data_IF_918869503346
#
_entry.id   IF_918869503346
#
_cell.length_a   1.000
_cell.length_b   1.000
_cell.length_c   1.000
_cell.angle_alpha   90.00
_cell.angle_beta   90.00
_cell.angle_gamma   90.00
#
_symmetry.space_group_name_H-M   'P 1'
#
loop_
_entity.id
_entity.type
_entity.pdbx_description
1 polymer ?
#
# COMPACT_ATOMS: atom_id res chain seq x y z
N UNK A 1 11.06 -13.61 -9.39
CA UNK A 1 11.24 -12.19 -9.76
C UNK A 1 10.95 -11.54 -8.01
N UNK A 2 11.84 -11.08 -7.33
CA UNK A 2 11.28 -10.98 -5.83
C UNK A 2 11.36 -9.71 -6.23
N UNK A 3 9.97 -8.44 -6.03
CA UNK A 3 10.31 -6.93 -5.98
C UNK A 3 10.93 -6.93 -4.37
N UNK A 4 11.48 -5.86 -4.52
CA UNK A 4 11.88 -5.23 -2.81
C UNK A 4 11.00 -4.22 -2.31
N UNK A 5 10.38 -4.58 -1.27
CA UNK A 5 9.68 -3.17 -0.95
C UNK A 5 10.29 -2.44 -0.35
N UNK A 6 9.84 -1.47 -0.32
CA UNK A 6 11.02 -0.04 0.71
C UNK A 6 10.49 -0.15 2.03
N UNK A 7 10.78 -0.70 2.90
CA UNK A 7 10.13 -0.36 4.50
C UNK A 7 10.03 0.82 4.75
N UNK A 8 8.47 0.97 5.59
CA UNK A 8 8.69 2.17 6.28
C UNK A 8 8.63 2.15 7.84
N UNK A 9 9.34 2.05 8.77
CA UNK A 9 9.26 1.43 10.27
C UNK A 9 7.54 1.94 10.57
N UNK A 10 6.85 1.01 10.91
CA UNK A 10 6.01 1.12 12.09
C UNK A 10 6.91 1.29 13.11
N UNK A 11 5.86 2.39 14.06
CA UNK A 11 6.59 1.82 15.78
C UNK A 11 6.95 0.60 16.07
N UNK A 12 7.50 0.47 16.55
CA UNK A 12 8.06 -0.34 18.21
C UNK A 12 7.26 -1.75 18.19
N UNK A 13 7.62 -2.61 17.14
CA UNK A 13 7.91 -4.26 18.16
C UNK A 13 9.28 -5.09 17.25
N UNK A 14 10.25 -4.87 18.14
CA UNK A 14 11.25 -4.96 17.93
C UNK A 14 11.60 -6.95 17.83
N UNK A 15 11.82 -6.85 16.48
CA UNK A 15 11.92 -8.70 16.63
C UNK A 15 10.72 -9.47 15.99
N UNK A 16 10.30 -9.00 14.79
CA UNK A 16 9.35 -10.01 14.50
C UNK A 16 10.21 -10.73 13.44
N UNK A 17 10.39 -12.03 13.28
CA UNK A 17 10.84 -12.99 11.86
C UNK A 17 10.09 -12.30 10.83
N UNK A 18 11.01 -12.27 10.06
CA UNK A 18 11.11 -11.87 8.56
C UNK A 18 9.66 -12.66 7.57
N UNK A 19 9.61 -14.13 8.24
CA UNK A 19 9.20 -15.29 7.70
C UNK A 19 7.38 -15.08 8.58
N UNK A 20 7.23 -14.46 9.11
CA UNK A 20 5.97 -14.62 10.06
C UNK A 20 4.97 -13.61 10.10
N UNK A 21 4.85 -12.55 8.94
CA UNK A 21 3.82 -11.16 9.02
C UNK A 21 2.85 -11.76 8.00
N UNK A 22 1.91 -12.26 8.51
CA UNK A 22 0.59 -12.10 7.47
C UNK A 22 -0.13 -11.36 8.76
N UNK A 23 -0.36 -9.94 8.25
CA UNK A 23 -1.23 -9.01 8.22
C UNK A 23 -2.43 -9.78 7.82
N UNK A 24 -3.56 -9.34 8.83
CA UNK A 24 -5.20 -9.17 8.36
C UNK A 24 -5.75 -8.64 7.03
N UNK A 25 -4.69 -7.48 7.19
CA UNK A 25 -5.04 -6.22 6.07
C UNK A 25 -3.64 -6.09 5.90
N UNK A 26 -3.79 -5.72 4.18
CA UNK A 26 -2.45 -5.42 3.48
C UNK A 26 -3.08 -4.00 2.81
N UNK A 27 -1.91 -3.12 2.66
CA UNK A 27 -2.36 -1.82 1.51
C UNK A 27 -1.28 -1.87 0.24
N UNK A 28 -1.80 -2.03 -0.52
CA UNK A 28 -1.21 -1.92 -1.90
C UNK A 28 -1.89 -1.16 -2.46
N UNK A 29 -0.85 -0.72 -3.36
CA UNK A 29 -0.70 1.09 -3.93
C UNK A 29 -0.99 0.84 -5.99
N UNK A 30 -1.25 1.45 -6.18
CA UNK A 30 -1.35 1.40 -7.86
C UNK A 30 -0.91 2.97 -8.18
N UNK A 31 0.08 2.92 -8.22
CA UNK A 31 0.46 4.70 -9.10
C UNK A 31 0.08 4.80 -10.67
N UNK A 32 -1.57 4.93 -11.35
CA UNK A 32 -1.53 5.10 -12.44
C UNK A 32 -2.90 6.10 -12.70
N UNK A 33 -2.29 6.31 -13.72
CA UNK A 33 -3.21 7.93 -14.76
C UNK A 33 -3.26 7.81 -16.26
N UNK A 34 -2.59 6.71 -16.75
CA UNK A 34 -2.69 6.86 -18.23
C UNK A 34 -4.28 6.50 -19.05
N UNK A 35 -5.19 6.97 -17.89
CA UNK A 35 -6.55 6.39 -18.64
C UNK A 35 -7.23 7.67 -18.12
N UNK A 36 -6.75 9.00 -17.70
CA UNK A 36 -7.43 10.23 -17.36
C UNK A 36 -7.67 10.62 -18.67
N UNK A 37 -8.76 11.35 -18.55
CA UNK A 37 -8.93 12.06 -20.17
C UNK A 37 -8.84 13.72 -20.10
N UNK A 38 -8.54 14.00 -18.64
CA UNK A 38 -8.75 15.76 -18.58
C UNK A 38 -7.60 16.11 -17.67
N UNK A 39 -7.23 15.47 -16.72
CA UNK A 39 -6.61 15.88 -15.86
C UNK A 39 -5.44 14.33 -15.20
N UNK A 40 -4.39 14.99 -15.26
CA UNK A 40 -3.39 13.51 -14.91
C UNK A 40 -2.91 14.05 -14.15
N UNK A 41 -2.17 13.08 -13.34
CA UNK A 41 -1.61 13.31 -11.47
C UNK A 41 -1.63 12.39 -10.64
N UNK A 42 -2.88 11.51 -11.23
CA UNK A 42 -3.46 10.89 -9.87
C UNK A 42 -2.20 9.45 -9.45
N UNK A 43 -0.95 9.56 -10.45
CA UNK A 43 0.00 7.97 -10.03
C UNK A 43 0.93 8.89 -8.72
N UNK A 44 0.93 10.17 -8.53
CA UNK A 44 1.42 10.77 -7.57
C UNK A 44 0.55 10.84 -5.82
N UNK A 45 -0.82 10.19 -6.05
CA UNK A 45 -1.35 10.58 -4.86
C UNK A 45 -1.29 9.33 -4.03
N UNK A 46 -0.21 8.07 -4.32
CA UNK A 46 -0.27 7.14 -3.23
C UNK A 46 1.25 7.57 -2.45
N UNK A 47 2.12 8.24 -2.96
CA UNK A 47 3.06 8.05 -2.37
C UNK A 47 2.77 9.71 -1.37
N UNK A 48 2.08 10.44 -1.50
CA UNK A 48 1.71 11.52 -1.00
C UNK A 48 0.85 11.08 0.50
N UNK A 49 0.03 10.11 -0.14
CA UNK A 49 -0.82 9.57 1.21
C UNK A 49 0.17 9.01 2.00
N UNK A 50 1.47 8.01 1.50
CA UNK A 50 1.70 7.65 2.36
C UNK A 50 2.55 8.11 2.97
N UNK A 51 3.43 9.21 2.83
CA UNK A 51 4.19 10.82 3.26
C UNK A 51 3.24 10.76 4.60
N UNK A 52 2.04 11.17 4.23
CA UNK A 52 1.44 11.97 5.05
C UNK A 52 0.48 11.26 6.50
N UNK A 53 0.35 9.99 5.71
CA UNK A 53 -0.24 8.90 6.96
C UNK A 53 0.28 9.14 8.29
N UNK A 54 1.65 9.29 8.26
CA UNK A 54 2.95 9.21 9.28
C UNK A 54 2.41 9.89 10.20
N UNK A 55 1.53 10.99 10.06
CA UNK A 55 1.37 11.60 11.04
C UNK A 55 -0.03 11.22 11.52
N UNK A 56 -0.79 10.67 11.43
CA UNK A 56 -1.80 9.86 11.96
C UNK A 56 -1.50 8.52 13.05
N UNK A 57 -1.00 9.06 14.36
CA UNK A 57 -1.17 8.10 15.24
C UNK A 57 -2.37 7.32 16.27
N UNK A 58 -2.28 6.61 17.31
CA UNK A 58 -3.05 5.99 18.14
C UNK A 58 -3.87 7.25 18.95
N UNK A 59 -3.61 8.27 18.96
CA UNK A 59 -4.03 9.00 19.68
C UNK A 59 -4.70 10.41 19.32
N UNK A 60 -5.09 10.39 18.19
CA UNK A 60 -5.59 11.23 17.42
C UNK A 60 -7.11 11.57 18.37
N UNK A 61 -7.61 12.56 18.58
CA UNK A 61 -8.62 13.04 18.56
C UNK A 61 -9.92 11.98 18.74
N UNK A 62 -10.44 11.70 19.54
CA UNK A 62 -11.79 10.50 19.87
C UNK A 62 -12.75 10.39 18.52
N UNK A 63 -12.57 11.76 17.61
CA UNK A 63 -13.82 12.14 16.54
C UNK A 63 -13.59 11.76 14.97
N UNK A 64 -12.60 10.81 15.18
CA UNK A 64 -12.17 9.76 14.04
C UNK A 64 -13.34 8.87 14.31
N UNK A 65 -14.63 8.71 13.88
CA UNK A 65 -15.32 7.57 14.21
C UNK A 65 -14.82 6.32 14.00
N UNK A 66 -13.72 5.92 13.90
CA UNK A 66 -13.13 4.43 13.60
C UNK A 66 -11.95 4.16 14.47
N UNK A 67 -12.31 3.64 15.39
CA UNK A 67 -11.52 2.68 16.15
C UNK A 67 -11.01 1.81 15.80
N UNK A 68 -9.40 1.79 15.14
CA UNK A 68 -8.33 1.10 14.49
C UNK A 68 -8.08 0.14 15.26
N UNK A 69 -7.78 0.44 16.59
CA UNK A 69 -7.35 -0.66 17.66
C UNK A 69 -7.58 -1.79 17.90
N UNK A 70 -8.81 -2.23 17.53
CA UNK A 70 -8.45 -3.50 17.36
C UNK A 70 -8.31 -4.44 16.34
N UNK A 71 -8.07 -3.83 15.01
CA UNK A 71 -7.35 -3.71 13.88
C UNK A 71 -5.44 -4.10 13.86
N UNK A 72 -5.12 -5.23 13.64
CA UNK A 72 -3.80 -5.28 13.52
C UNK A 72 -3.08 -4.30 12.87
N UNK A 73 -2.16 -3.17 12.90
CA UNK A 73 -1.51 -2.08 11.97
C UNK A 73 -1.41 -2.60 10.44
N UNK A 74 -2.44 -2.35 9.69
CA UNK A 74 -1.94 -2.88 8.12
C UNK A 74 -0.70 -3.16 7.43
N UNK A 75 -0.38 -3.89 7.10
CA UNK A 75 0.59 -4.40 6.23
C UNK A 75 0.86 -3.57 4.94
N UNK A 76 2.37 -2.83 4.55
CA UNK A 76 2.27 -2.15 3.80
C UNK A 76 3.47 -2.91 2.53
N UNK A 77 2.34 -3.28 1.76
CA UNK A 77 3.03 -3.80 0.41
C UNK A 77 3.40 -3.16 -0.66
N UNK A 78 3.77 -2.01 -0.63
CA UNK A 78 3.94 -0.73 -1.53
C UNK A 78 3.54 -0.65 -2.64
N UNK A 79 4.28 -0.18 -3.76
CA UNK A 79 3.73 0.06 -4.89
C UNK A 79 4.16 -0.86 -6.16
N UNK A 80 2.87 -1.43 -6.68
CA UNK A 80 2.95 -2.13 -7.53
C UNK A 80 3.72 -1.92 -9.07
N UNK A 81 4.59 -2.49 -9.30
CA UNK A 81 5.33 -2.21 -11.09
C UNK A 81 4.71 -2.07 -12.15
N UNK A 82 3.92 -0.56 -12.43
CA UNK A 82 2.96 -0.45 -13.31
C UNK A 82 3.69 0.28 -14.59
N UNK A 83 4.04 -0.18 -15.61
CA UNK A 83 4.08 0.34 -16.80
C UNK A 83 3.03 1.72 -17.73
N UNK A 84 3.44 2.85 -17.47
CA UNK A 84 2.93 3.81 -18.38
C UNK A 84 2.81 3.57 -19.21
N UNK A 85 3.10 3.12 -20.61
CA UNK A 85 3.52 3.18 -21.82
C UNK A 85 2.24 2.34 -22.67
N UNK A 86 2.14 1.35 -21.90
CA UNK A 86 1.21 0.21 -22.45
C UNK A 86 -0.50 0.37 -21.62
N UNK A 87 -1.60 0.50 -21.78
CA UNK A 87 -2.77 0.56 -20.74
C UNK A 87 -3.15 -1.04 -20.26
N UNK A 88 -3.06 -2.03 -21.21
CA UNK A 88 -3.51 -3.29 -21.61
C UNK A 88 -2.02 -4.13 -21.02
N UNK A 89 -0.93 -4.05 -20.57
CA UNK A 89 0.25 -4.56 -19.51
C UNK A 89 -0.07 -3.99 -18.51
N UNK A 90 -0.46 -2.48 -18.06
CA UNK A 90 -0.52 -1.82 -17.36
C UNK A 90 -1.81 -2.68 -16.40
N UNK A 91 -2.57 -3.40 -17.08
CA UNK A 91 -3.59 -3.96 -16.62
C UNK A 91 -3.63 -5.08 -15.95
N UNK A 92 -2.44 -6.22 -16.33
CA UNK A 92 -2.03 -7.31 -16.49
C UNK A 92 -1.30 -7.30 -15.50
N UNK A 93 -0.24 -6.41 -15.03
CA UNK A 93 0.22 -6.31 -14.19
C UNK A 93 -0.24 -5.70 -12.55
N UNK A 94 -1.45 -4.66 -12.65
CA UNK A 94 -2.18 -4.58 -11.60
C UNK A 94 -2.76 -5.83 -10.93
N UNK A 95 -3.50 -6.80 -12.03
CA UNK A 95 -3.65 -7.97 -11.92
C UNK A 95 -3.13 -9.33 -10.55
N UNK A 96 -1.75 -9.11 -11.31
CA UNK A 96 -0.68 -9.87 -11.15
C UNK A 96 0.07 -9.79 -9.53
N UNK A 97 0.08 -8.43 -9.72
CA UNK A 97 0.11 -7.75 -7.91
C UNK A 97 -1.05 -8.03 -7.04
N UNK A 98 -2.18 -8.00 -7.28
CA UNK A 98 -3.51 -8.29 -6.53
C UNK A 98 -3.33 -9.98 -6.29
N UNK A 99 -3.13 -10.62 -7.33
CA UNK A 99 -3.34 -11.99 -7.30
C UNK A 99 -2.21 -12.55 -6.28
N UNK A 100 -0.74 -11.85 -6.21
CA UNK A 100 0.54 -11.95 -5.63
C UNK A 100 0.32 -11.78 -4.34
N UNK A 101 -0.09 -10.87 -4.19
CA UNK A 101 -0.53 -10.34 -2.55
C UNK A 101 -1.97 -11.32 -1.89
N UNK A 102 -3.03 -11.80 -2.57
CA UNK A 102 -3.87 -12.68 -2.36
C UNK A 102 -3.23 -13.97 -2.18
N UNK A 103 -2.61 -14.25 -2.49
CA UNK A 103 -1.63 -15.91 -2.05
C UNK A 103 -0.71 -16.07 -1.17
N UNK A 104 -0.08 -14.99 -0.94
CA UNK A 104 0.60 -14.79 0.01
C UNK A 104 0.40 -14.26 1.79
N UNK A 105 -0.53 -14.06 1.75
CA UNK A 105 -1.94 -13.75 3.10
C UNK A 105 -2.30 -14.94 3.54
#
# INVERSE_FOLDING_TARGET
>A
MRYTAVRIPTVGHEDVDEETRTSDVAILDFPFDTTTSYRPGARFGPYVIRVESKRLHAGAPDEWWWNLGWLAVPGDDGDAPITPMDNAKALDQMQAACYTLLNDM
#
